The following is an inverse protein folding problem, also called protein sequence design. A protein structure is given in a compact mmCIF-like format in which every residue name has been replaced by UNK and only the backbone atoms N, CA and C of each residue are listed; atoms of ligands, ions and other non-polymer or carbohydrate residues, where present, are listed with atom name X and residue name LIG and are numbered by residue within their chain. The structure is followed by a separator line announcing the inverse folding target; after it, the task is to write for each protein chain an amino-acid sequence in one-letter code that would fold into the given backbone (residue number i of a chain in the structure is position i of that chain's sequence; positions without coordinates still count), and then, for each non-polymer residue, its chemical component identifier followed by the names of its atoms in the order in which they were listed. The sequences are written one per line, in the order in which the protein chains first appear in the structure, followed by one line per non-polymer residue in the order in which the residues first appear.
data_IF_388559557762
#
_entry.id   IF_388559557762
#
_cell.length_a   1.000
_cell.length_b   1.000
_cell.length_c   1.000
_cell.angle_alpha   90.00
_cell.angle_beta   90.00
_cell.angle_gamma   90.00
#
_symmetry.space_group_name_H-M   'P 1'
#
loop_
_entity.id
_entity.type
_entity.pdbx_description
1 polymer ?
#
# COMPACT_ATOMS: atom_id res chain seq x y z
N UNK A 1 -0.93 -2.95 -14.00
CA UNK A 1 -0.42 -1.91 -13.75
C UNK A 1 1.05 -1.90 -13.65
N UNK A 2 2.03 -0.99 -14.43
CA UNK A 2 3.14 -0.59 -14.09
C UNK A 2 3.62 -0.13 -12.85
N UNK A 3 4.44 0.02 -12.45
CA UNK A 3 5.44 0.85 -11.05
C UNK A 3 5.59 2.14 -11.33
N UNK A 4 5.16 2.65 -12.26
CA UNK A 4 5.53 4.17 -12.41
C UNK A 4 3.92 4.56 -12.34
N UNK A 5 2.94 4.08 -12.87
CA UNK A 5 1.79 4.09 -13.07
C UNK A 5 1.14 4.29 -11.46
N UNK A 6 1.43 3.22 -10.84
CA UNK A 6 1.47 2.70 -9.69
C UNK A 6 2.18 4.10 -8.71
N UNK A 7 2.99 4.29 -8.79
CA UNK A 7 3.95 5.69 -7.89
C UNK A 7 3.35 6.61 -8.26
N UNK A 8 3.17 6.88 -9.22
CA UNK A 8 2.16 8.11 -10.08
C UNK A 8 0.68 8.26 -9.09
N UNK A 9 0.16 7.10 -8.84
CA UNK A 9 -1.12 6.70 -8.07
C UNK A 9 -1.14 6.76 -6.37
N UNK A 10 -0.06 6.77 -5.83
CA UNK A 10 0.11 6.94 -4.82
C UNK A 10 0.57 8.21 -4.50
N UNK A 11 1.57 9.23 -4.95
CA UNK A 11 2.00 10.06 -5.27
C UNK A 11 0.46 11.14 -5.58
N UNK A 12 -0.46 11.03 -5.69
CA UNK A 12 -1.47 11.59 -6.17
C UNK A 12 -2.48 11.54 -4.73
N UNK A 13 -1.85 10.70 -3.81
CA UNK A 13 -2.94 11.17 -3.04
C UNK A 13 -2.32 12.37 -1.48
N UNK A 14 -3.49 12.86 -0.68
CA UNK A 14 -3.45 14.20 -0.11
C UNK A 14 -2.30 13.48 0.93
N UNK A 15 -1.28 14.49 1.05
CA UNK A 15 -0.18 14.20 2.56
C UNK A 15 0.92 12.81 2.06
N UNK A 16 1.16 12.53 0.79
CA UNK A 16 1.85 11.36 0.28
C UNK A 16 3.51 11.66 -0.02
N UNK A 17 4.25 11.11 0.85
CA UNK A 17 5.78 11.14 0.49
C UNK A 17 6.05 9.56 -0.17
N UNK A 18 7.06 9.25 -0.61
CA UNK A 18 8.40 8.55 -0.95
C UNK A 18 9.65 8.45 -0.58
N UNK A 19 10.05 7.82 -0.76
CA UNK A 19 11.45 7.26 -0.48
C UNK A 19 11.91 5.81 0.00
N UNK A 20 13.02 5.75 0.37
CA UNK A 20 14.06 4.29 0.90
C UNK A 20 14.52 4.31 1.82
N UNK A 21 13.59 4.28 2.99
CA UNK A 21 14.04 4.12 4.58
C UNK A 21 14.86 2.46 4.11
N UNK A 22 14.78 1.70 3.38
CA UNK A 22 14.92 0.30 4.17
C UNK A 22 16.43 -0.23 2.89
N UNK A 23 16.99 0.52 1.67
CA UNK A 23 18.01 0.19 1.11
C UNK A 23 17.49 1.02 -0.08
N UNK A 24 18.38 1.30 -1.22
CA UNK A 24 17.74 2.00 -2.48
C UNK A 24 16.91 1.07 -3.50
N UNK A 25 16.88 0.16 -3.14
CA UNK A 25 15.44 -0.99 -4.04
C UNK A 25 14.36 -1.04 -3.40
N UNK A 26 14.00 -0.63 -1.74
CA UNK A 26 12.81 -0.81 -1.18
C UNK A 26 11.90 0.31 -1.33
N UNK A 27 11.13 1.05 -2.41
CA UNK A 27 10.09 2.26 -2.28
C UNK A 27 9.53 2.26 -1.53
N UNK A 28 8.81 3.37 -0.53
CA UNK A 28 8.22 3.20 0.56
C UNK A 28 7.24 4.74 0.28
N UNK A 29 5.80 4.60 0.22
CA UNK A 29 4.84 5.52 0.35
C UNK A 29 4.05 5.22 2.12
N UNK A 30 4.24 7.40 2.24
CA UNK A 30 3.93 6.63 3.35
C UNK A 30 2.56 8.58 3.53
N UNK A 31 2.14 8.10 4.09
CA UNK A 31 0.77 9.59 4.68
C UNK A 31 0.98 10.39 5.58
N UNK A 32 1.86 11.42 5.94
CA UNK A 32 1.82 12.05 7.10
C UNK A 32 3.35 11.23 8.05
N UNK A 33 4.06 10.70 7.06
CA UNK A 33 5.08 9.80 7.68
C UNK A 33 5.14 8.29 8.13
N UNK A 34 3.70 8.42 8.21
CA UNK A 34 3.29 6.47 8.03
C UNK A 34 3.26 6.08 7.09
N UNK A 35 3.78 4.61 6.94
CA UNK A 35 3.86 3.89 5.76
C UNK A 35 2.39 2.85 5.39
N UNK A 36 2.39 3.18 3.89
CA UNK A 36 0.86 2.32 3.53
C UNK A 36 1.08 1.60 2.51
N UNK A 37 2.36 1.92 2.16
CA UNK A 37 2.54 1.11 0.92
C UNK A 37 3.99 1.17 0.81
N UNK A 38 4.63 -0.85 0.46
CA UNK A 38 6.21 -0.67 0.58
C UNK A 38 6.15 -1.69 -0.64
N UNK A 39 6.72 -1.38 -1.79
CA UNK A 39 6.95 -1.71 -2.89
C UNK A 39 8.58 -1.95 -3.53
N UNK A 40 8.99 -2.50 -4.76
CA UNK A 40 10.48 -2.90 -4.80
C UNK A 40 10.49 -2.39 -6.23
N UNK A 41 11.87 -2.69 -7.02
CA UNK A 41 12.20 -2.77 -8.51
C UNK A 41 12.34 -4.24 -8.93
N UNK A 42 11.86 -5.55 -8.06
CA UNK A 42 12.29 -6.25 -7.89
C UNK A 42 11.26 -7.40 -8.51
N UNK A 43 11.36 -8.07 -9.55
CA UNK A 43 10.47 -8.93 -10.07
C UNK A 43 10.52 -10.51 -9.23
N UNK A 44 9.13 -10.92 -8.93
CA UNK A 44 7.73 -10.64 -9.83
C UNK A 44 7.43 -8.86 -9.05
N UNK A 45 6.76 -8.30 -9.92
CA UNK A 45 6.60 -6.75 -9.16
C UNK A 45 5.69 -6.66 -8.40
N UNK A 46 5.35 -6.31 -7.18
CA UNK A 46 4.60 -6.59 -6.01
C UNK A 46 4.57 -5.27 -4.61
N UNK A 47 3.50 -5.09 -3.64
CA UNK A 47 3.49 -3.93 -3.25
C UNK A 47 2.86 -4.48 -2.06
N UNK A 48 3.80 -4.48 -1.05
CA UNK A 48 2.58 -4.86 0.55
C UNK A 48 1.75 -3.64 0.62
N UNK A 49 0.57 -4.13 0.93
CA UNK A 49 -0.42 -3.14 1.66
C UNK A 49 -1.21 -3.62 3.20
N UNK A 50 -1.04 -2.40 3.56
CA UNK A 50 -2.11 -2.63 5.15
C UNK A 50 -3.75 -2.52 4.29
N UNK A 51 -4.06 -3.88 5.29
CA UNK A 51 -5.25 -4.31 5.47
C UNK A 51 -6.14 -5.26 6.36
N UNK A 52 -7.21 -4.24 6.72
CA UNK A 52 -8.11 -5.04 7.78
C UNK A 52 -8.20 -6.40 8.06
N UNK A 53 -7.84 -6.88 9.39
CA UNK A 53 -7.69 -7.96 9.44
C UNK A 53 -8.77 -9.35 8.62
N UNK A 54 -9.74 -9.30 8.69
CA UNK A 54 -11.15 -9.97 8.36
C UNK A 54 -11.16 -9.92 6.94
N UNK A 55 -10.66 -8.66 5.99
CA UNK A 55 -11.04 -7.96 4.18
C UNK A 55 -9.28 -8.95 3.84
N UNK A 56 -8.42 -8.73 4.72
CA UNK A 56 -6.82 -9.59 4.21
C UNK A 56 -7.02 -11.15 3.97
N UNK A 57 -7.89 -11.82 5.00
CA UNK A 57 -8.18 -13.21 4.62
C UNK A 57 -9.41 -13.82 3.34
N UNK A 58 -10.22 -12.72 3.24
CA UNK A 58 -10.95 -12.33 2.06
C UNK A 58 -10.58 -12.65 1.19
N UNK A 59 -9.39 -11.72 0.44
CA UNK A 59 -8.70 -10.87 -0.60
C UNK A 59 -8.04 -12.16 -0.97
N UNK A 60 -7.13 -12.95 -0.07
CA UNK A 60 -5.75 -14.13 -0.16
C UNK A 60 -7.08 -15.33 -0.58
N UNK A 61 -8.14 -15.22 -0.25
CA UNK A 61 -8.98 -16.75 -0.96
C UNK A 61 -9.58 -16.21 -2.16
N UNK A 62 -9.64 -15.29 -2.54
CA UNK A 62 -10.36 -14.80 -3.68
C UNK A 62 -9.34 -14.05 -4.27
N UNK A 63 -7.72 -14.19 -4.53
CA UNK A 63 -6.65 -13.96 -5.49
C UNK A 63 -5.81 -14.64 -5.06
N UNK A 64 -4.58 -15.64 -5.82
CA UNK A 64 -3.78 -15.75 -6.36
C UNK A 64 -2.94 -15.09 -5.94
N UNK A 65 -2.82 -14.63 -6.58
CA UNK A 65 -1.97 -12.77 -6.41
C UNK A 65 -1.90 -12.37 -5.34
N UNK A 66 -2.40 -12.27 -4.08
CA UNK A 66 -2.92 -11.90 -3.26
C UNK A 66 -2.14 -12.51 -1.98
N UNK A 67 -1.10 -12.49 -1.23
CA UNK A 67 -0.54 -13.26 -0.48
C UNK A 67 -0.33 -12.49 0.89
N UNK A 68 0.01 -13.41 2.05
CA UNK A 68 0.89 -12.87 3.27
C UNK A 68 1.62 -11.98 2.99
N UNK A 69 1.55 -10.70 3.76
CA UNK A 69 2.67 -9.84 3.86
C UNK A 69 3.78 -10.08 3.92
N UNK A 70 4.57 -10.19 3.53
CA UNK A 70 6.34 -10.22 2.83
C UNK A 70 6.66 -9.28 3.87
N UNK A 71 7.92 -9.77 4.88
CA UNK A 71 8.46 -9.26 5.90
C UNK A 71 7.65 -8.11 6.33
N UNK A 72 5.91 -8.51 6.52
CA UNK A 72 5.53 -7.34 7.25
C UNK A 72 4.28 -8.30 8.43
N UNK A 73 3.70 -7.71 9.25
CA UNK A 73 2.72 -8.51 9.95
C UNK A 73 1.54 -8.96 9.14
N UNK A 74 1.80 -10.37 8.75
CA UNK A 74 0.50 -11.10 7.69
C UNK A 74 -0.54 -11.19 8.57
N UNK A 75 -1.19 -10.45 9.72
CA UNK A 75 -2.33 -10.18 10.08
C UNK A 75 -3.04 -8.68 9.21
N UNK A 76 -1.89 -7.94 9.15
CA UNK A 76 -2.67 -6.54 8.96
C UNK A 76 -1.77 -6.29 7.88
N UNK A 77 -1.19 -7.30 7.49
CA UNK A 77 -0.72 -6.67 5.17
C UNK A 77 -0.90 -7.93 4.59
N UNK A 78 -1.12 -7.63 3.20
CA UNK A 78 -0.92 -8.33 1.88
C UNK A 78 0.04 -7.35 0.90
N UNK A 79 0.69 -8.84 0.21
CA UNK A 79 2.03 -8.85 -0.83
C UNK A 79 0.55 -8.90 -1.60
N UNK A 80 0.66 -7.68 -2.64
CA UNK A 80 0.02 -8.02 -3.99
C UNK A 80 0.70 -7.84 -5.28
N UNK A 81 0.74 -8.96 -6.39
CA UNK A 81 1.56 -9.34 -7.46
C UNK A 81 0.72 -8.11 -8.35
N UNK A 82 1.91 -7.12 -8.99
CA UNK A 82 1.66 -6.47 -10.08
C UNK A 82 0.64 -7.03 -11.52
N UNK A 83 1.55 -8.64 -11.59
CA UNK A 83 1.73 -8.96 -13.11
C UNK A 83 1.22 -10.00 -13.12
N UNK A 84 -0.24 -10.45 -12.33
CA UNK A 84 -1.14 -11.09 -12.37
C UNK A 84 -2.45 -10.90 -12.93
N UNK A 85 -3.04 -11.35 -12.32
CA UNK A 85 -4.87 -11.65 -12.86
C UNK A 85 -5.47 -10.06 -11.65
N UNK A 86 -4.80 -9.42 -10.91
CA UNK A 86 -5.50 -8.11 -9.95
C UNK A 86 -5.75 -7.37 -11.23
N UNK A 87 -7.49 -6.92 -11.52
CA UNK A 87 -7.16 -5.60 -12.37
C UNK A 87 -6.35 -4.27 -11.72
N UNK A 88 -5.87 -3.31 -12.64
CA UNK A 88 -5.93 -2.01 -12.41
C UNK A 88 -6.94 -1.14 -11.27
N UNK A 89 -8.31 -1.58 -11.04
CA UNK A 89 -9.27 -1.20 -10.38
C UNK A 89 -9.02 -1.67 -9.51
N UNK A 90 -8.54 -2.77 -9.16
CA UNK A 90 -9.10 -4.00 -7.41
C UNK A 90 -7.54 -3.44 -6.99
N UNK A 91 -6.33 -3.28 -7.84
CA UNK A 91 -4.72 -2.77 -6.90
C UNK A 91 -5.31 -1.28 -6.49
N UNK A 92 -6.08 -0.48 -6.86
CA UNK A 92 -6.18 0.99 -6.76
C UNK A 92 -7.23 0.84 -5.60
N UNK A 93 -8.28 0.03 -5.36
CA UNK A 93 -9.05 -0.15 -4.18
C UNK A 93 -7.93 -0.68 -2.96
N UNK A 94 -7.43 -1.48 -3.18
CA UNK A 94 -6.30 -1.93 -1.96
C UNK A 94 -5.36 -1.12 -1.71
N UNK A 95 -5.42 -0.03 -2.28
CA UNK A 95 -4.11 0.71 -2.38
C UNK A 95 -4.94 1.95 -1.18
N UNK A 96 -6.58 2.51 -1.82
CA UNK A 96 -6.86 3.45 -1.15
C UNK A 96 -7.62 2.65 0.46
N UNK A 97 -7.69 1.67 0.38
CA UNK A 97 -8.34 1.15 1.55
C UNK A 97 -6.65 1.12 2.88
N UNK A 98 -5.55 0.31 1.68
CA UNK A 98 -4.07 0.66 3.02
C UNK A 98 -4.16 1.65 3.55
N UNK A 99 -4.20 3.07 2.37
CA UNK A 99 -4.15 4.55 2.94
C UNK A 99 -5.07 4.77 3.94
N UNK A 100 -6.53 4.43 3.61
CA UNK A 100 -7.17 5.06 4.31
C UNK A 100 -7.24 4.42 5.91
N UNK A 101 -6.77 3.34 6.07
CA UNK A 101 -6.77 2.89 7.63
C UNK A 101 -5.70 3.57 8.20
N UNK A 102 -4.41 3.41 7.18
CA UNK A 102 -3.61 4.41 8.01
C UNK A 102 -3.87 6.32 8.43
N UNK A 103 -4.48 6.71 7.40
CA UNK A 103 -5.31 7.98 7.54
C UNK A 103 -5.99 8.00 8.89
N UNK A 104 -7.10 6.62 9.02
CA UNK A 104 -7.57 6.95 10.18
C UNK A 104 -7.24 6.29 11.40
N UNK A 105 -5.42 5.68 11.25
CA UNK A 105 -4.65 5.64 12.66
C UNK A 105 -4.08 6.58 13.47
N UNK A 106 -4.18 7.62 12.46
CA UNK A 106 -3.07 9.31 12.76
C UNK A 106 -4.24 10.00 13.76
N UNK A 107 -3.35 10.35 14.76
CA UNK A 107 -3.38 11.36 15.64
C UNK A 107 -4.09 12.32 15.38
N UNK A 108 -5.31 12.79 16.16
CA UNK A 108 -6.15 14.14 15.58
C UNK A 108 -5.44 15.36 15.21
N UNK A 109 -4.28 15.54 15.70
CA UNK A 109 -3.42 16.77 15.27
C UNK A 109 -2.95 16.33 13.49
N UNK A 110 -2.71 15.55 13.31
CA UNK A 110 -2.18 14.63 11.83
C UNK A 110 -3.16 15.08 10.98
N UNK A 111 -4.40 14.11 11.49
CA UNK A 111 -5.46 14.68 10.30
C UNK A 111 -5.77 16.13 10.16
N UNK A 112 -5.97 16.71 11.04
CA UNK A 112 -6.16 18.37 11.15
C UNK A 112 -5.17 19.15 9.75
N UNK A 113 -3.86 18.61 9.98
CA UNK A 113 -2.77 19.41 9.21
C UNK A 113 -2.84 18.19 7.89
N UNK A 114 -2.94 17.19 7.62
CA UNK A 114 -3.79 16.53 6.66
C UNK A 114 -5.33 17.41 5.87
N UNK A 115 -5.52 17.63 6.55
CA UNK A 115 -7.02 18.00 5.87
C UNK A 115 -6.64 19.61 5.37
N UNK A 116 -5.50 20.32 5.89
CA UNK A 116 -5.06 21.91 5.23
C UNK A 116 -4.01 21.56 4.13
N UNK A 117 -3.54 20.34 3.86
CA UNK A 117 -2.92 20.24 2.60
C UNK A 117 -3.24 20.68 1.10
#
# INVERSE_FOLDING_TARGET
MDLEAFRKYCLSKKGVSEGFPFGEDTLVFKVMGKIFAITSFEQPLSVNLKCDPEKAVELRESYEDVQPGYHMNKKHWNTVNFEGEISVRELKEMTDHSYELVVNSLTKKLKEELLRL
#
